data_IF_793557798999
#
_entry.id   IF_793557798999
#
_cell.length_a   1.000
_cell.length_b   1.000
_cell.length_c   1.000
_cell.angle_alpha   90.00
_cell.angle_beta   90.00
_cell.angle_gamma   90.00
#
_symmetry.space_group_name_H-M   'P 1'
#
loop_
_entity.id
_entity.type
_entity.pdbx_description
1 polymer ?
#
# COMPACT_ATOMS: atom_id res chain seq x y z
N UNK A 1 4.82 -17.41 3.59
CA UNK A 1 4.65 -16.15 2.85
C UNK A 1 3.69 -15.11 3.42
N UNK A 2 2.57 -15.68 4.45
CA UNK A 2 1.84 -14.78 5.38
C UNK A 2 2.07 -13.83 6.75
N UNK A 3 3.26 -14.64 6.82
CA UNK A 3 4.07 -14.10 8.32
C UNK A 3 4.53 -12.53 7.84
N UNK A 4 5.30 -12.35 6.53
CA UNK A 4 6.54 -11.31 6.29
C UNK A 4 5.17 -10.23 5.65
N UNK A 5 4.38 -10.52 5.04
CA UNK A 5 3.52 -9.56 4.82
C UNK A 5 2.68 -8.86 5.86
N UNK A 6 2.22 -10.19 6.83
CA UNK A 6 1.73 -9.51 8.68
C UNK A 6 2.58 -8.89 9.14
N UNK A 7 4.00 -8.92 8.99
CA UNK A 7 4.84 -8.38 9.61
C UNK A 7 4.99 -7.27 9.11
N UNK A 8 5.39 -6.54 7.81
CA UNK A 8 5.73 -4.91 6.99
C UNK A 8 3.75 -4.62 7.50
N UNK A 9 3.11 -5.15 7.84
CA UNK A 9 1.60 -4.75 7.91
C UNK A 9 1.70 -4.26 8.87
N UNK A 10 2.14 -5.16 10.25
CA UNK A 10 2.03 -4.74 11.59
C UNK A 10 3.23 -3.90 12.19
N UNK A 11 3.99 -3.64 11.73
CA UNK A 11 5.08 -2.76 11.65
C UNK A 11 4.36 -1.22 11.58
N UNK A 12 3.64 -1.14 10.20
CA UNK A 12 3.18 -0.21 9.75
C UNK A 12 1.91 0.03 10.32
N UNK A 13 0.99 -0.69 10.97
CA UNK A 13 0.36 -0.68 11.38
C UNK A 13 0.85 0.03 13.14
N UNK A 14 1.54 -0.49 14.01
CA UNK A 14 2.64 0.00 15.36
C UNK A 14 3.02 1.25 14.99
N UNK A 15 3.37 1.77 13.84
CA UNK A 15 3.94 3.13 13.93
C UNK A 15 2.71 3.99 13.69
N UNK A 16 1.83 3.40 12.78
CA UNK A 16 0.58 3.87 12.54
C UNK A 16 0.00 4.74 13.72
N UNK A 17 -0.44 3.57 14.30
CA UNK A 17 -1.14 3.26 16.02
C UNK A 17 -0.10 4.38 17.29
N UNK A 18 0.95 4.00 17.03
CA UNK A 18 2.13 5.30 17.67
C UNK A 18 1.77 6.93 17.27
N UNK A 19 1.55 7.11 16.08
CA UNK A 19 1.03 8.24 16.13
C UNK A 19 -0.69 8.95 15.61
N UNK A 20 -0.88 8.28 15.98
CA UNK A 20 -2.69 8.24 16.70
C UNK A 20 -2.69 8.80 18.27
N UNK A 21 -1.95 7.98 18.71
CA UNK A 21 -1.75 8.59 20.47
C UNK A 21 -1.02 9.54 20.59
N UNK A 22 -0.49 10.34 19.67
CA UNK A 22 0.71 11.55 19.95
C UNK A 22 -0.03 12.74 19.00
N UNK A 23 -1.42 12.61 18.48
CA UNK A 23 -2.27 13.53 17.51
C UNK A 23 -3.20 14.20 18.09
N UNK A 24 -3.32 13.94 19.63
CA UNK A 24 -4.43 15.19 20.43
C UNK A 24 -4.08 16.26 20.60
N UNK A 25 -3.27 17.21 19.99
CA UNK A 25 -2.82 18.23 19.80
C UNK A 25 -2.71 18.73 18.63
N UNK A 26 -3.92 19.65 17.83
CA UNK A 26 -3.92 19.49 16.43
C UNK A 26 -2.46 20.68 15.95
N UNK A 27 -1.66 19.53 15.00
CA UNK A 27 -1.24 20.18 13.78
C UNK A 27 -0.59 18.86 13.13
N UNK A 28 -1.09 19.06 11.87
CA UNK A 28 -0.97 18.18 11.28
C UNK A 28 0.36 18.17 10.21
N UNK A 29 1.82 18.36 10.61
CA UNK A 29 3.14 18.19 10.23
C UNK A 29 3.49 16.60 10.56
N UNK A 30 3.34 15.82 9.42
CA UNK A 30 3.30 14.81 9.36
C UNK A 30 4.17 14.86 7.48
N UNK A 31 5.08 15.55 6.99
CA UNK A 31 6.31 15.57 6.42
C UNK A 31 7.22 14.61 6.70
N UNK A 32 7.37 13.57 7.73
CA UNK A 32 8.51 12.95 8.26
C UNK A 32 8.22 11.92 7.01
N UNK A 33 9.06 12.11 6.10
CA UNK A 33 9.39 10.69 5.43
C UNK A 33 9.74 9.57 6.01
N UNK A 34 8.95 8.50 6.04
CA UNK A 34 9.16 7.12 6.82
C UNK A 34 10.58 6.78 5.73
N UNK A 35 11.45 6.11 6.98
CA UNK A 35 12.91 5.95 6.46
C UNK A 35 12.82 4.48 7.36
N UNK A 36 13.72 3.40 6.91
CA UNK A 36 13.68 2.34 7.74
C UNK A 36 14.66 2.77 8.43
N UNK A 37 14.79 1.97 9.83
CA UNK A 37 15.96 2.42 10.90
C UNK A 37 16.52 1.00 11.10
N UNK A 38 17.33 1.50 11.73
CA UNK A 38 18.81 0.16 12.28
C UNK A 38 17.76 -1.15 12.48
N UNK A 39 16.59 -0.53 13.45
CA UNK A 39 15.84 -2.34 13.65
C UNK A 39 15.47 -2.50 13.40
N UNK A 40 14.66 -2.01 12.12
CA UNK A 40 14.13 -2.48 10.98
C UNK A 40 15.19 -3.75 10.11
N UNK A 41 16.10 -3.12 9.66
CA UNK A 41 16.82 -3.86 8.95
C UNK A 41 17.44 -5.18 10.09
N UNK A 42 17.66 -4.93 10.62
CA UNK A 42 17.79 -5.84 11.64
C UNK A 42 17.01 -7.44 11.80
N UNK A 43 15.78 -7.00 11.92
CA UNK A 43 14.40 -7.34 12.34
C UNK A 43 13.84 -7.99 10.83
N UNK A 44 14.45 -7.64 9.31
CA UNK A 44 14.06 -8.17 8.32
C UNK A 44 15.68 -9.28 8.54
N UNK A 45 16.87 -9.08 8.18
CA UNK A 45 17.65 -10.32 8.43
C UNK A 45 17.27 -11.19 9.35
N UNK A 46 16.64 -11.55 10.55
CA UNK A 46 16.32 -11.71 11.55
C UNK A 46 14.74 -12.72 11.00
N UNK A 47 14.20 -12.27 10.65
CA UNK A 47 13.21 -13.21 10.12
C UNK A 47 13.64 -13.63 8.82
N UNK A 48 14.08 -13.50 8.05
CA UNK A 48 14.76 -14.16 6.64
C UNK A 48 15.78 -15.00 7.24
N UNK A 49 16.80 -15.31 8.21
CA UNK A 49 17.14 -16.31 9.13
C UNK A 49 16.27 -17.04 9.35
N UNK A 50 15.32 -17.04 10.29
CA UNK A 50 14.23 -17.80 10.47
C UNK A 50 13.79 -18.15 9.84
N UNK A 51 13.22 -17.85 8.83
CA UNK A 51 12.19 -18.17 7.72
C UNK A 51 13.38 -19.50 6.86
N UNK A 52 14.96 -19.33 6.23
CA UNK A 52 15.83 -20.23 5.63
C UNK A 52 15.35 -21.64 6.60
N UNK A 53 15.97 -21.23 7.88
CA UNK A 53 16.32 -22.32 8.51
C UNK A 53 15.23 -23.04 9.17
N UNK A 54 14.19 -22.50 9.68
CA UNK A 54 13.71 -23.45 10.53
C UNK A 54 11.65 -23.20 9.77
N UNK A 55 11.45 -23.00 8.71
CA UNK A 55 10.38 -22.72 8.14
C UNK A 55 10.47 -24.72 7.37
N UNK A 56 8.91 -25.11 7.44
CA UNK A 56 8.60 -26.31 6.91
C UNK A 56 9.25 -26.61 6.06
N UNK A 57 8.25 -26.07 5.04
CA UNK A 57 8.52 -25.84 3.54
C UNK A 57 9.79 -25.28 3.33
N UNK A 58 11.35 -25.64 2.85
CA UNK A 58 12.38 -25.53 1.97
C UNK A 58 11.50 -24.65 0.95
N UNK A 59 12.24 -23.18 1.10
CA UNK A 59 11.66 -22.26 0.29
C UNK A 59 13.00 -21.48 -0.34
N UNK A 60 12.76 -22.06 -1.98
CA UNK A 60 13.81 -21.32 -2.98
C UNK A 60 13.56 -19.80 -2.33
N UNK A 61 14.77 -19.11 -2.27
CA UNK A 61 14.77 -17.53 -2.48
C UNK A 61 15.38 -17.18 -4.14
N UNK A 62 14.66 -17.17 -4.71
CA UNK A 62 14.69 -16.82 -6.28
C UNK A 62 13.59 -15.67 -6.57
N UNK A 63 14.02 -15.22 -8.02
CA UNK A 63 13.19 -14.58 -8.67
C UNK A 63 11.35 -14.50 -8.75
N UNK A 64 11.12 -16.07 -8.29
CA UNK A 64 9.34 -16.31 -8.35
C UNK A 64 9.20 -15.96 -6.90
N UNK A 65 9.67 -16.40 -5.83
CA UNK A 65 9.73 -15.70 -4.85
C UNK A 65 9.39 -14.02 -4.69
N UNK A 66 10.47 -13.84 -5.23
CA UNK A 66 10.84 -11.55 -5.42
C UNK A 66 9.51 -11.63 -5.77
N UNK A 67 8.74 -11.92 -6.60
CA UNK A 67 7.33 -11.60 -7.68
C UNK A 67 6.70 -11.67 -6.92
N UNK A 68 6.42 -12.68 -5.73
CA UNK A 68 5.30 -13.18 -5.31
C UNK A 68 5.48 -11.80 -4.12
N UNK A 69 6.59 -11.55 -3.43
CA UNK A 69 6.68 -10.62 -2.55
C UNK A 69 6.15 -8.94 -2.70
N UNK A 70 7.02 -8.69 -3.83
CA UNK A 70 6.45 -7.44 -4.72
C UNK A 70 4.84 -7.54 -5.06
N UNK A 71 4.26 -8.41 -5.28
CA UNK A 71 2.95 -8.31 -5.41
C UNK A 71 2.29 -8.60 -4.59
N UNK A 72 2.17 -9.16 -2.96
CA UNK A 72 1.73 -9.27 -2.14
C UNK A 72 1.72 -8.29 -1.21
N UNK A 73 2.71 -7.52 -1.34
CA UNK A 73 2.75 -6.11 -0.64
C UNK A 73 2.15 -4.86 -1.17
N UNK A 74 2.21 -5.08 -2.78
CA UNK A 74 1.20 -3.91 -3.44
C UNK A 74 -0.20 -4.08 -3.13
N UNK A 75 -0.83 -5.65 -2.80
CA UNK A 75 -2.23 -6.14 -3.13
C UNK A 75 -2.39 -5.73 -0.90
N UNK A 76 -1.61 -6.00 -0.25
CA UNK A 76 -1.44 -5.49 1.17
C UNK A 76 -1.99 -4.15 1.03
N UNK A 77 -1.29 -3.13 0.40
CA UNK A 77 -1.33 -1.62 0.47
C UNK A 77 -2.90 -1.47 0.08
N UNK A 78 -3.21 -1.93 -1.43
CA UNK A 78 -4.03 -1.54 -2.27
C UNK A 78 -5.04 -3.01 -2.66
N UNK A 79 -5.76 -3.60 -1.89
CA UNK A 79 -5.92 -4.86 -1.94
C UNK A 79 -7.64 -4.95 -3.38
N UNK A 80 -8.23 -3.48 -3.32
CA UNK A 80 -9.33 -3.57 -4.08
C UNK A 80 -9.09 -2.56 -4.91
N UNK A 81 -7.22 -1.85 -5.52
CA UNK A 81 -7.52 -1.47 -7.04
C UNK A 81 -7.75 -0.22 -6.74
N UNK A 82 -8.34 0.73 -5.80
CA UNK A 82 -8.77 2.00 -5.21
C UNK A 82 -7.79 3.19 -5.42
N UNK A 83 -6.18 3.28 -5.33
CA UNK A 83 -5.48 4.26 -5.26
C UNK A 83 -4.26 3.90 -5.86
N UNK A 84 -3.69 3.27 -6.02
CA UNK A 84 -2.39 3.16 -7.38
C UNK A 84 -3.02 3.35 -8.74
N UNK A 85 -2.43 4.58 -9.25
CA UNK A 85 -2.51 3.66 -10.58
C UNK A 85 -1.92 2.93 -11.49
N UNK A 86 -1.64 2.70 -12.55
CA UNK A 86 -0.70 1.42 -13.64
C UNK A 86 0.74 2.21 -13.63
N UNK A 87 1.07 3.22 -13.66
CA UNK A 87 1.60 3.74 -13.69
C UNK A 87 2.99 3.41 -12.55
N UNK A 88 2.07 3.87 -11.32
CA UNK A 88 2.52 3.16 -9.95
C UNK A 88 3.26 1.96 -9.97
N UNK A 89 2.78 0.99 -10.50
CA UNK A 89 2.74 -0.21 -10.54
C UNK A 89 4.34 -0.54 -11.76
N UNK A 90 4.03 -0.01 -12.96
CA UNK A 90 4.71 0.41 -13.62
C UNK A 90 6.38 0.18 -13.54
N UNK A 91 6.54 1.49 -12.03
CA UNK A 91 7.10 1.80 -12.01
C UNK A 91 7.95 0.80 -10.59
N UNK A 92 6.97 -0.16 -9.78
CA UNK A 92 7.91 -1.03 -9.21
C UNK A 92 8.22 -2.20 -9.72
N UNK A 93 7.65 -2.33 -10.69
CA UNK A 93 8.36 -3.69 -11.37
C UNK A 93 9.75 -3.34 -11.67
N UNK A 94 10.42 -1.91 -11.17
CA UNK A 94 11.96 -2.78 -11.33
C UNK A 94 12.43 -2.80 -9.84
N UNK A 95 11.54 -3.47 -9.02
CA UNK A 95 12.05 -4.47 -7.78
C UNK A 95 11.64 -5.55 -8.14
N UNK A 96 10.58 -6.00 -8.90
CA UNK A 96 10.37 -7.33 -9.04
C UNK A 96 11.42 -8.51 -8.93
N UNK A 97 12.11 -8.33 -9.13
CA UNK A 97 13.54 -9.64 -8.95
C UNK A 97 14.50 -9.70 -8.19
N UNK A 98 14.17 -8.36 -7.31
CA UNK A 98 15.27 -7.89 -6.05
C UNK A 98 14.65 -8.24 -4.82
N UNK A 99 13.33 -8.18 -4.41
CA UNK A 99 12.79 -8.19 -3.19
C UNK A 99 13.56 -9.46 -2.33
N UNK A 100 13.58 -10.17 -2.75
CA UNK A 100 14.32 -11.53 -1.62
C UNK A 100 15.66 -10.98 -1.01
N UNK A 101 16.36 -10.57 -2.46
CA UNK A 101 18.04 -10.32 -1.69
C UNK A 101 17.56 -8.75 -1.01
N UNK A 102 16.82 -7.94 -1.18
CA UNK A 102 16.61 -6.87 -0.24
C UNK A 102 15.71 -7.54 1.32
N UNK A 103 15.07 -7.95 1.56
CA UNK A 103 14.86 -8.67 2.63
C UNK A 103 15.69 -9.51 3.51
N UNK A 104 16.93 -10.70 2.36
CA UNK A 104 17.67 -10.73 3.25
C UNK A 104 19.02 -9.84 3.46
N UNK A 105 19.59 -8.87 3.07
CA UNK A 105 19.90 -7.67 3.26
C UNK A 105 20.01 -6.66 3.82
N UNK A 106 18.84 -6.72 4.47
CA UNK A 106 17.79 -5.58 5.41
C UNK A 106 17.56 -4.14 4.70
N UNK A 107 17.74 -3.96 3.49
CA UNK A 107 17.77 -3.10 2.09
C UNK A 107 16.00 -2.86 2.23
N UNK A 108 15.43 -1.96 3.27
CA UNK A 108 14.51 -1.85 3.31
C UNK A 108 13.47 -0.49 2.39
N UNK A 109 14.32 0.07 1.54
CA UNK A 109 14.62 1.37 0.91
C UNK A 109 13.22 1.34 -0.10
N UNK A 110 12.84 0.32 -1.05
CA UNK A 110 12.46 0.05 -1.98
C UNK A 110 10.41 0.09 -1.02
N UNK A 111 10.63 -0.96 -0.17
CA UNK A 111 9.32 -0.94 0.51
C UNK A 111 8.64 0.35 0.81
N UNK A 112 9.53 1.30 1.21
CA UNK A 112 9.14 2.19 2.17
C UNK A 112 8.81 3.37 0.87
N UNK A 113 9.39 3.04 0.05
CA UNK A 113 8.75 3.92 -0.98
C UNK A 113 7.65 3.81 -2.03
N UNK A 114 7.17 2.10 -1.48
CA UNK A 114 6.44 1.52 -2.22
C UNK A 114 5.15 2.50 -1.30
N UNK A 115 5.37 2.18 0.02
CA UNK A 115 4.69 2.90 1.22
C UNK A 115 4.15 4.04 0.92
N UNK A 116 5.44 4.98 0.69
CA UNK A 116 5.31 6.51 0.47
C UNK A 116 4.55 7.08 -0.74
N UNK A 117 4.67 6.43 -1.63
CA UNK A 117 3.73 6.68 -3.17
C UNK A 117 2.16 6.29 -2.66
N UNK A 118 2.25 5.27 -2.00
CA UNK A 118 0.93 4.90 -1.45
C UNK A 118 -0.04 5.90 -0.60
N UNK A 119 0.77 6.09 0.43
CA UNK A 119 0.07 7.71 1.64
C UNK A 119 0.15 8.70 0.30
N UNK A 120 0.80 9.22 -0.61
CA UNK A 120 0.50 10.19 -0.90
C UNK A 120 -0.96 9.91 -2.27
N UNK A 121 -1.20 9.10 -2.56
CA UNK A 121 -2.35 8.65 -3.50
C UNK A 121 -3.80 8.34 -2.04
N UNK A 122 -3.27 8.19 -1.18
CA UNK A 122 -4.78 8.43 -0.32
C UNK A 122 -4.68 9.86 0.30
N UNK A 123 -3.51 10.62 0.66
CA UNK A 123 -4.21 11.81 1.06
C UNK A 123 -4.52 12.61 -0.27
N UNK A 124 -3.84 12.67 -2.02
CA UNK A 124 -4.46 13.09 -2.67
C UNK A 124 -6.15 12.67 -2.92
N UNK A 125 -6.37 11.31 -2.49
CA UNK A 125 -7.58 10.74 -2.67
C UNK A 125 -8.72 11.49 -1.23
N UNK A 126 -8.16 11.40 0.04
CA UNK A 126 -9.07 12.11 0.85
C UNK A 126 -9.34 13.53 0.66
N UNK A 127 -8.36 14.52 -0.12
CA UNK A 127 -8.39 15.76 -0.32
C UNK A 127 -9.36 16.37 -1.34
N UNK A 128 -9.71 14.82 -2.38
CA UNK A 128 -10.88 14.73 -3.74
C UNK A 128 -11.83 14.36 -3.08
N UNK A 129 -12.57 13.54 -1.99
CA UNK A 129 -13.13 13.03 -1.20
C UNK A 129 -13.95 14.60 -0.91
N UNK A 130 -13.17 15.56 0.59
CA UNK A 130 -13.83 16.21 0.48
C UNK A 130 -14.03 17.49 0.45
N UNK A 131 -13.52 17.65 -1.46
CA UNK A 131 -14.45 18.49 -2.61
C UNK A 131 -15.19 18.15 -3.14
N UNK A 132 -15.88 16.66 -3.37
CA UNK A 132 -16.86 15.91 -3.33
C UNK A 132 -18.06 16.54 -2.65
N UNK A 133 -17.62 16.38 -1.22
CA UNK A 133 -18.80 16.12 -0.48
C UNK A 133 -18.96 18.06 0.05
N UNK A 134 -18.66 18.98 -0.39
CA UNK A 134 -18.92 20.05 -0.78
C UNK A 134 -20.05 20.43 -1.52
N UNK A 135 -20.45 19.64 -2.51
CA UNK A 135 -21.63 19.99 -2.93
C UNK A 135 -22.48 18.40 -3.03
N UNK A 136 -23.81 18.58 -3.36
CA UNK A 136 -24.70 17.60 -3.30
C UNK A 136 -24.35 16.77 -4.97
N UNK A 137 -24.12 15.57 -4.23
CA UNK A 137 -24.04 14.77 -5.59
C UNK A 137 -25.45 14.63 -6.45
N UNK A 138 -25.41 14.45 -7.42
CA UNK A 138 -26.89 14.51 -8.82
C UNK A 138 -26.82 12.55 -8.64
N UNK A 139 -27.95 12.87 -8.05
CA UNK A 139 -28.94 11.14 -7.72
C UNK A 139 -29.95 11.38 -9.00
N UNK A 140 -30.09 12.12 -10.04
CA UNK A 140 -30.93 11.74 -11.17
C UNK A 140 -29.88 11.28 -12.36
N UNK A 141 -28.45 11.15 -12.14
CA UNK A 141 -27.71 9.93 -12.86
C UNK A 141 -27.88 8.71 -12.89
N UNK A 142 -27.96 8.03 -13.49
CA UNK A 142 -27.87 6.46 -13.28
C UNK A 142 -26.66 6.06 -13.81
N UNK A 143 -26.08 5.59 -12.78
CA UNK A 143 -24.49 5.17 -12.95
C UNK A 143 -24.28 3.72 -12.17
N UNK A 144 -23.25 3.45 -13.07
CA UNK A 144 -23.29 1.63 -12.34
C UNK A 144 -21.60 1.91 -11.51
N UNK A 145 -21.52 1.15 -10.65
CA UNK A 145 -20.47 1.11 -9.75
C UNK A 145 -19.80 -0.65 -9.69
N UNK A 146 -18.76 -0.62 -9.93
CA UNK A 146 -18.06 -1.79 -9.81
C UNK A 146 -17.56 -2.08 -8.31
N UNK A 147 -18.17 -2.87 -7.32
CA UNK A 147 -17.17 -2.20 -5.93
C UNK A 147 -16.24 -3.49 -5.59
N UNK A 148 -16.46 -4.84 -6.20
CA UNK A 148 -15.48 -5.38 -5.91
C UNK A 148 -14.16 -5.20 -7.38
N UNK A 149 -13.14 -4.17 -7.21
CA UNK A 149 -12.43 -4.07 -7.91
C UNK A 149 -10.83 -5.28 -8.02
N UNK A 150 -10.59 -5.96 -7.40
CA UNK A 150 -9.72 -7.08 -7.17
C UNK A 150 -9.30 -8.01 -8.31
N UNK A 151 -10.10 -7.98 -9.24
CA UNK A 151 -9.73 -8.54 -10.41
C UNK A 151 -10.12 -7.13 -11.87
N UNK A 152 -10.13 -5.94 -11.52
CA UNK A 152 -10.06 -5.08 -12.11
C UNK A 152 -8.72 -4.48 -12.83
N UNK A 153 -8.54 -3.87 -13.63
CA UNK A 153 -7.30 -2.79 -13.89
C UNK A 153 -7.04 -2.16 -13.17
N UNK A 154 -5.65 -1.77 -12.78
CA UNK A 154 -5.48 -0.18 -12.11
C UNK A 154 -5.54 0.99 -12.95
N UNK A 155 -6.05 1.89 -12.25
CA UNK A 155 -6.63 3.25 -13.19
C UNK A 155 -5.59 3.61 -14.23
N UNK A 156 -5.59 3.81 -15.35
CA UNK A 156 -4.86 4.53 -16.17
C UNK A 156 -4.96 5.65 -16.05
N UNK A 157 -5.47 7.12 -15.54
CA UNK A 157 -5.10 8.27 -14.72
C UNK A 157 -6.46 8.51 -14.01
N UNK A 158 -6.09 10.03 -13.48
CA UNK A 158 -6.65 10.75 -12.35
C UNK A 158 -8.32 10.80 -12.85
N UNK A 159 -8.38 10.85 -14.01
CA UNK A 159 -10.13 11.06 -14.56
C UNK A 159 -10.97 9.69 -14.02
N UNK A 160 -10.18 8.48 -14.49
CA UNK A 160 -10.85 7.12 -14.27
C UNK A 160 -10.90 7.14 -12.83
N UNK A 161 -10.33 7.54 -12.06
CA UNK A 161 -9.79 6.88 -10.56
C UNK A 161 -10.81 8.35 -9.75
N UNK A 162 -10.95 9.31 -10.36
CA UNK A 162 -12.03 10.69 -10.00
C UNK A 162 -13.28 9.99 -10.26
N UNK A 163 -13.91 9.76 -11.38
CA UNK A 163 -14.99 8.94 -12.07
C UNK A 163 -15.18 8.06 -10.32
N UNK A 164 -14.37 7.13 -10.60
CA UNK A 164 -15.03 6.02 -9.48
C UNK A 164 -15.16 6.34 -7.99
N UNK A 165 -14.69 7.76 -8.06
CA UNK A 165 -14.47 7.86 -6.03
C UNK A 165 -16.07 9.02 -6.05
N UNK A 166 -15.74 9.38 -7.30
CA UNK A 166 -17.18 10.11 -7.15
C UNK A 166 -18.81 9.22 -6.92
N UNK A 167 -18.71 8.23 -7.89
CA UNK A 167 -19.76 7.28 -7.89
C UNK A 167 -19.51 6.79 -6.40
N UNK A 168 -18.91 6.08 -6.40
CA UNK A 168 -18.34 5.75 -4.58
C UNK A 168 -18.94 6.57 -3.69
N UNK A 169 -18.95 7.69 -3.69
CA UNK A 169 -19.09 8.82 -2.25
C UNK A 169 -20.88 8.83 -2.77
N UNK A 170 -21.29 9.31 -3.94
CA UNK A 170 -22.35 9.05 -4.07
C UNK A 170 -23.15 7.95 -3.34
N UNK A 171 -22.90 6.73 -4.06
CA UNK A 171 -23.66 5.18 -3.43
C UNK A 171 -23.58 4.99 -1.89
N UNK A 172 -22.59 6.04 -1.15
CA UNK A 172 -22.21 6.12 0.19
C UNK A 172 -22.97 6.73 1.55
N UNK A 173 -23.83 8.29 0.19
CA UNK A 173 -24.61 8.80 1.04
C UNK A 173 -26.02 8.47 0.80
N UNK A 174 -26.11 7.47 -0.40
CA UNK A 174 -27.62 6.84 0.17
C UNK A 174 -27.92 6.08 1.25
#
# INVERSE_FOLDING_TARGET
IYFFSLFISISLYLERNNLYEFNNSYSVEVDSLLYPNAKHREQSKLIYQLLSKYHYKKINLDDSLSEKILKKYINSLDPNKEYFFNSDINYFNQYKYQMDDYVMSGYLEPAYEIFTVYNERVKNRIGYVYSLLENEPNFSLDEDLIFDRKNSSWFIDVNEMNDYWRKKIKNSIL
#
